data_IF_701658428387
#
_entry.id   IF_701658428387
#
_cell.length_a   1.000
_cell.length_b   1.000
_cell.length_c   1.000
_cell.angle_alpha   90.00
_cell.angle_beta   90.00
_cell.angle_gamma   90.00
#
_symmetry.space_group_name_H-M   'P 1'
#
loop_
_entity.id
_entity.type
_entity.pdbx_description
1 polymer ?
#
# COMPACT_ATOMS: atom_id res chain seq x y z
N UNK A 1 0.79 48.86 5.60
CA UNK A 1 0.11 47.77 4.60
C UNK A 1 0.16 46.15 5.12
N UNK A 2 -0.53 45.91 5.31
CA UNK A 2 -0.51 44.12 6.13
C UNK A 2 -0.26 43.78 4.28
N UNK A 3 0.84 42.66 5.13
CA UNK A 3 1.47 41.75 4.18
C UNK A 3 0.24 40.52 4.48
N UNK A 4 -0.38 40.11 3.16
CA UNK A 4 -1.18 38.77 3.39
C UNK A 4 -0.19 37.89 3.51
N UNK A 5 -0.23 36.96 4.92
CA UNK A 5 0.53 35.81 5.25
C UNK A 5 -0.58 34.84 4.65
N UNK A 6 -0.03 34.31 3.70
CA UNK A 6 -1.05 33.33 2.52
C UNK A 6 -0.42 32.06 3.43
N UNK A 7 -1.66 31.73 3.84
CA UNK A 7 -1.88 30.93 5.12
C UNK A 7 -1.44 29.25 4.42
N UNK A 8 -0.04 28.67 5.08
CA UNK A 8 0.09 27.95 4.53
C UNK A 8 -0.82 26.36 4.40
N UNK A 9 -2.01 25.96 3.77
CA UNK A 9 -2.67 25.16 3.95
C UNK A 9 -1.70 23.64 4.30
N UNK A 10 -1.71 23.95 5.87
CA UNK A 10 -1.25 22.01 6.00
C UNK A 10 -1.96 20.90 5.20
N UNK A 11 -0.71 20.68 4.36
CA UNK A 11 -0.92 19.49 3.19
C UNK A 11 -0.51 18.43 4.78
N UNK A 12 -0.35 18.67 5.60
CA UNK A 12 0.46 17.17 6.38
C UNK A 12 -1.09 16.12 7.33
N UNK A 13 -2.23 16.90 7.32
CA UNK A 13 -3.27 15.85 8.02
C UNK A 13 -3.43 14.52 7.09
N UNK A 14 -3.74 14.54 6.04
CA UNK A 14 -3.97 13.31 4.96
C UNK A 14 -2.99 11.93 4.76
N UNK A 15 -1.27 12.79 5.27
CA UNK A 15 0.03 11.91 4.89
C UNK A 15 -0.23 11.03 5.86
N UNK A 16 -0.22 10.71 7.31
CA UNK A 16 -0.08 9.51 7.95
C UNK A 16 -1.20 8.43 7.69
N UNK A 17 -1.74 8.36 7.04
CA UNK A 17 -2.46 7.35 6.09
C UNK A 17 -2.02 6.61 4.97
N UNK A 18 -1.89 7.73 4.40
CA UNK A 18 -1.02 7.44 3.13
C UNK A 18 0.15 6.43 3.11
N UNK A 19 0.79 7.36 4.23
CA UNK A 19 2.40 6.79 4.61
C UNK A 19 2.45 5.69 4.74
N UNK A 20 1.00 5.63 5.82
CA UNK A 20 1.15 4.04 6.52
C UNK A 20 0.30 2.84 5.42
N UNK A 21 -0.20 3.19 4.06
CA UNK A 21 -0.63 2.54 3.78
C UNK A 21 0.46 1.99 2.42
N UNK A 22 1.16 2.75 2.58
CA UNK A 22 2.67 3.17 0.94
C UNK A 22 3.51 2.20 1.92
N UNK A 23 3.85 2.38 3.24
CA UNK A 23 4.69 0.81 3.52
C UNK A 23 4.33 0.04 3.64
N UNK A 24 2.89 -0.52 3.67
CA UNK A 24 2.18 -1.93 3.69
C UNK A 24 2.37 -2.38 2.37
N UNK A 25 1.79 -1.74 1.65
CA UNK A 25 2.11 -1.97 -0.10
C UNK A 25 3.58 -2.45 0.05
N UNK A 26 4.75 -1.72 0.48
CA UNK A 26 6.18 -1.96 -0.16
C UNK A 26 6.57 -3.08 0.76
N UNK A 27 5.99 -3.65 2.07
CA UNK A 27 6.07 -4.94 2.58
C UNK A 27 5.26 -5.83 1.76
N UNK A 28 4.64 -6.08 1.51
CA UNK A 28 3.93 -6.77 0.11
C UNK A 28 5.02 -7.03 -1.25
N UNK A 29 5.51 -5.95 -1.81
CA UNK A 29 6.50 -5.68 -2.58
C UNK A 29 7.05 -6.67 -2.51
N UNK A 30 8.01 -6.21 -0.96
CA UNK A 30 9.24 -7.01 -0.85
C UNK A 30 9.25 -8.61 -0.06
N UNK A 31 8.05 -8.82 0.13
CA UNK A 31 8.13 -10.20 0.69
C UNK A 31 7.63 -11.02 -0.92
N UNK A 32 6.86 -10.31 -1.88
CA UNK A 32 6.74 -10.96 -3.45
C UNK A 32 8.12 -11.06 -3.75
N UNK A 33 8.65 -10.51 -3.60
CA UNK A 33 10.71 -10.42 -3.91
C UNK A 33 10.76 -11.35 -3.58
N UNK A 34 11.21 -11.82 -2.23
CA UNK A 34 11.32 -13.11 -1.96
C UNK A 34 10.71 -14.00 -2.32
N UNK A 35 9.52 -14.09 -2.49
CA UNK A 35 8.33 -15.52 -2.48
C UNK A 35 9.25 -15.44 -4.25
N UNK A 36 9.63 -14.92 -4.83
CA UNK A 36 9.44 -15.30 -6.46
C UNK A 36 10.10 -16.29 -7.15
N UNK A 37 10.73 -17.04 -6.27
CA UNK A 37 10.93 -18.44 -6.83
C UNK A 37 9.78 -19.59 -6.98
N UNK A 38 9.07 -18.82 -6.03
CA UNK A 38 7.73 -20.27 -5.55
C UNK A 38 6.56 -19.71 -6.76
N UNK A 39 6.77 -18.72 -6.88
CA UNK A 39 5.54 -17.97 -8.31
C UNK A 39 6.14 -18.10 -9.69
N UNK A 40 5.28 -18.95 -10.80
CA UNK A 40 5.37 -18.38 -12.30
C UNK A 40 5.63 -17.19 -12.33
N UNK A 41 6.62 -16.23 -13.31
CA UNK A 41 7.32 -15.47 -14.08
C UNK A 41 5.79 -14.81 -14.53
N UNK A 42 5.11 -15.31 -15.07
CA UNK A 42 3.52 -14.54 -15.30
C UNK A 42 2.37 -14.01 -14.30
N UNK A 43 2.77 -14.89 -13.30
CA UNK A 43 2.00 -14.79 -11.50
C UNK A 43 2.57 -13.56 -10.92
N UNK A 44 4.00 -13.70 -10.46
CA UNK A 44 4.72 -12.35 -10.23
C UNK A 44 4.89 -11.12 -10.94
N UNK A 45 4.42 -11.43 -12.31
CA UNK A 45 4.81 -9.96 -13.59
C UNK A 45 3.40 -9.25 -12.90
N UNK A 46 2.39 -10.31 -13.11
CA UNK A 46 0.96 -9.18 -13.15
C UNK A 46 0.54 -8.75 -11.74
N UNK A 47 1.00 -9.08 -10.61
CA UNK A 47 1.24 -8.70 -9.37
C UNK A 47 1.56 -7.77 -8.68
N UNK A 48 3.06 -7.75 -9.50
CA UNK A 48 3.91 -6.87 -9.62
C UNK A 48 3.44 -5.56 -10.48
N UNK A 49 2.74 -5.71 -11.52
CA UNK A 49 2.06 -4.26 -12.27
C UNK A 49 1.12 -3.88 -11.19
N UNK A 50 -0.02 -4.88 -11.03
CA UNK A 50 -1.12 -4.57 -10.07
C UNK A 50 -0.32 -3.48 -8.69
N UNK A 51 0.15 -4.05 -8.11
CA UNK A 51 0.87 -3.38 -7.23
C UNK A 51 1.35 -1.89 -7.13
N UNK A 52 1.98 -1.73 -8.15
CA UNK A 52 3.20 -0.37 -8.97
C UNK A 52 1.68 0.54 -9.36
N UNK A 53 1.10 -0.23 -10.08
CA UNK A 53 -0.69 0.97 -10.61
C UNK A 53 -1.30 1.22 -9.38
N UNK A 54 -1.43 0.36 -8.16
CA UNK A 54 -2.17 1.03 -7.01
C UNK A 54 -1.13 1.72 -6.43
N UNK A 55 0.06 1.83 -6.05
CA UNK A 55 0.85 2.56 -5.29
C UNK A 55 1.21 3.82 -6.45
N UNK A 56 1.13 4.14 -7.36
CA UNK A 56 0.46 4.98 -8.15
C UNK A 56 -0.58 6.03 -7.77
N UNK A 57 -1.18 5.29 -7.49
CA UNK A 57 -2.78 5.41 -7.63
C UNK A 57 -3.28 6.04 -6.14
N UNK A 58 -2.11 5.66 -5.24
CA UNK A 58 -2.87 5.55 -3.55
C UNK A 58 -3.08 7.20 -3.00
N UNK A 59 -1.88 7.93 -3.54
CA UNK A 59 -2.60 9.64 -3.16
C UNK A 59 -3.33 9.75 -3.54
N UNK A 60 -4.55 9.31 -5.05
CA UNK A 60 -5.96 9.55 -5.29
C UNK A 60 -6.51 8.75 -4.95
N UNK A 61 -6.57 7.76 -4.69
CA UNK A 61 -7.38 7.02 -3.81
C UNK A 61 -7.35 7.24 -2.46
N UNK A 62 -6.43 8.01 -1.44
CA UNK A 62 -6.50 8.68 -0.14
C UNK A 62 -7.41 10.31 0.19
N UNK A 63 -7.42 11.03 -1.51
CA UNK A 63 -8.46 12.35 -1.39
C UNK A 63 -9.88 11.73 -1.31
N UNK A 64 -10.19 10.25 -1.63
CA UNK A 64 -11.49 10.15 -1.89
C UNK A 64 -11.83 9.81 -0.55
N UNK A 65 -13.71 10.23 -0.13
CA UNK A 65 -14.03 10.05 1.13
C UNK A 65 -14.29 8.33 2.04
N UNK A 66 -13.90 7.69 0.62
CA UNK A 66 -13.74 5.83 0.70
C UNK A 66 -12.21 5.46 0.51
N UNK A 67 -11.49 6.47 0.80
CA UNK A 67 -10.28 6.01 1.20
C UNK A 67 -9.77 4.62 1.92
N UNK A 68 -9.82 4.91 2.90
CA UNK A 68 -9.79 3.58 4.14
C UNK A 68 -10.76 2.43 3.22
N UNK A 69 -11.84 2.28 3.01
CA UNK A 69 -12.40 1.06 2.84
C UNK A 69 -11.83 0.50 1.41
N UNK A 70 -11.30 1.25 0.55
CA UNK A 70 -10.84 0.95 -0.51
C UNK A 70 -9.66 0.78 -0.42
N UNK A 71 -8.58 1.22 0.26
CA UNK A 71 -7.62 0.80 0.24
C UNK A 71 -6.97 -0.37 1.17
N UNK A 72 -8.23 -0.83 2.34
CA UNK A 72 -7.79 -1.81 3.80
C UNK A 72 -8.31 -2.83 2.33
N UNK A 73 -9.23 -2.96 1.82
CA UNK A 73 -9.57 -3.95 0.79
C UNK A 73 -8.77 -4.32 -0.31
N UNK A 74 -7.65 -3.59 -0.69
CA UNK A 74 -7.13 -3.92 -1.90
C UNK A 74 -5.56 -4.01 -0.61
N UNK A 75 -5.51 -3.83 0.48
CA UNK A 75 -4.30 -4.71 1.04
C UNK A 75 -4.69 -5.83 1.14
N UNK A 76 -5.83 -5.97 1.85
CA UNK A 76 -6.55 -7.63 2.10
C UNK A 76 -6.04 -8.48 0.84
N UNK A 77 -6.28 -7.99 0.00
CA UNK A 77 -6.65 -8.76 -1.09
C UNK A 77 -5.01 -9.40 -1.72
N UNK A 78 -3.85 -8.11 -1.47
CA UNK A 78 -2.68 -8.63 -1.99
C UNK A 78 -2.39 -9.87 -1.05
N UNK A 79 -2.79 -9.38 0.60
CA UNK A 79 -2.51 -9.89 1.60
C UNK A 79 -2.96 -12.01 1.39
N UNK A 80 -4.03 -11.88 0.52
CA UNK A 80 -4.56 -13.19 0.37
C UNK A 80 -3.26 -14.11 -0.37
N UNK A 81 -3.11 -13.24 -1.46
CA UNK A 81 -1.92 -13.63 -2.76
C UNK A 81 -0.79 -13.70 -2.19
N UNK A 82 -0.25 -13.06 -1.41
CA UNK A 82 1.06 -12.68 -0.92
C UNK A 82 1.41 -13.54 0.54
N UNK A 83 0.43 -13.65 1.15
CA UNK A 83 0.28 -14.76 2.85
C UNK A 83 0.99 -14.10 3.25
N UNK A 84 1.07 -12.39 3.31
CA UNK A 84 2.41 -11.72 3.80
C UNK A 84 1.73 -11.59 5.53
N UNK A 85 0.57 -11.46 5.91
CA UNK A 85 -0.27 -12.18 7.21
C UNK A 85 0.10 -13.10 7.84
N UNK A 86 -0.16 -14.38 7.31
CA UNK A 86 0.55 -15.74 8.13
C UNK A 86 1.82 -16.03 7.75
N UNK A 87 2.64 -14.72 7.26
CA UNK A 87 4.52 -14.91 6.77
C UNK A 87 5.23 -13.98 8.16
N UNK A 88 4.19 -13.19 8.24
CA UNK A 88 4.20 -12.34 9.55
C UNK A 88 3.91 -12.52 11.21
N UNK A 89 3.03 -13.58 11.29
CA UNK A 89 2.39 -14.08 12.17
C UNK A 89 3.23 -14.98 12.66
N UNK A 90 3.90 -15.14 13.25
CA UNK A 90 5.16 -16.17 14.57
C UNK A 90 4.84 -16.99 14.51
N UNK A 91 3.12 -17.65 14.96
CA UNK A 91 2.13 -18.52 15.42
C UNK A 91 2.16 -19.72 14.53
N UNK A 92 2.28 -19.30 12.92
CA UNK A 92 2.17 -20.60 12.68
C UNK A 92 3.25 -21.64 11.97
N UNK A 93 4.14 -21.68 12.90
CA UNK A 93 4.67 -22.73 13.00
C UNK A 93 3.99 -23.87 13.70
N UNK A 94 3.54 -24.95 13.38
CA UNK A 94 3.02 -26.12 13.89
C UNK A 94 2.58 -27.33 13.23
#
# INVERSE_FOLDING_TARGET
>A
MPRFVTDSRPISAQHPITEFYRQEFLKHHRCLQQQRPYYSESAITDVEAALIRIMGQLETLCTQDNAEKVVSTLLKKFDVVTGLSAWSDPKHSH
#
